data_IF_863976119458
#
_entry.id   IF_863976119458
#
_cell.length_a   1.000
_cell.length_b   1.000
_cell.length_c   1.000
_cell.angle_alpha   90.00
_cell.angle_beta   90.00
_cell.angle_gamma   90.00
#
_symmetry.space_group_name_H-M   'P 1'
#
loop_
_entity.id
_entity.type
_entity.pdbx_description
1 polymer ?
#
# COMPACT_ATOMS: atom_id res chain seq x y z
N UNK A 1 16.96 -3.54 9.65
CA UNK A 1 15.42 -3.04 9.34
C UNK A 1 15.57 -2.53 7.42
N UNK A 2 14.35 -3.32 7.24
CA UNK A 2 14.31 -3.02 5.28
C UNK A 2 14.31 -1.33 5.23
N UNK A 3 15.06 -1.06 4.15
CA UNK A 3 15.67 0.36 3.57
C UNK A 3 13.90 0.91 3.58
N UNK A 4 13.36 0.41 2.89
CA UNK A 4 12.03 0.79 2.38
C UNK A 4 10.78 1.04 3.90
N UNK A 5 11.08 0.66 4.54
CA UNK A 5 10.22 1.08 5.82
C UNK A 5 10.83 1.99 6.52
N UNK A 6 12.05 2.30 6.76
CA UNK A 6 12.55 3.61 7.07
C UNK A 6 12.72 4.47 6.45
N UNK A 7 12.52 4.40 4.99
CA UNK A 7 12.10 5.85 3.90
C UNK A 7 10.52 6.06 4.33
N UNK A 8 9.69 5.00 4.20
CA UNK A 8 8.16 5.14 4.57
C UNK A 8 7.67 5.77 6.10
N UNK A 9 8.95 5.41 7.53
CA UNK A 9 9.29 6.23 8.40
C UNK A 9 9.14 8.10 8.87
N UNK A 10 10.13 8.19 7.55
CA UNK A 10 11.38 9.59 7.49
C UNK A 10 9.88 10.33 6.89
N UNK A 11 9.32 9.75 5.62
CA UNK A 11 8.28 10.18 5.07
C UNK A 11 6.86 10.98 6.33
N UNK A 12 6.76 9.90 7.02
CA UNK A 12 5.39 9.94 8.03
C UNK A 12 6.50 11.32 8.64
N UNK A 13 7.23 11.12 9.41
CA UNK A 13 7.60 11.89 10.82
C UNK A 13 8.33 13.61 9.46
N UNK A 14 8.94 13.29 8.75
CA UNK A 14 9.46 14.86 8.68
C UNK A 14 8.38 15.36 8.01
N UNK A 15 7.38 14.77 6.89
CA UNK A 15 6.62 15.37 6.16
C UNK A 15 4.79 15.16 6.78
N UNK A 16 4.34 14.37 6.82
CA UNK A 16 3.06 13.40 7.23
C UNK A 16 2.60 14.57 8.45
N UNK A 17 3.40 14.46 9.46
CA UNK A 17 3.13 14.51 11.23
C UNK A 17 2.99 15.69 10.79
N UNK A 18 4.25 16.52 10.21
CA UNK A 18 4.43 18.23 10.19
C UNK A 18 2.95 18.87 9.33
N UNK A 19 2.43 18.24 9.17
CA UNK A 19 0.87 19.00 8.44
C UNK A 19 -0.44 18.89 9.77
N UNK A 20 -1.56 18.95 9.46
CA UNK A 20 -2.59 19.18 10.60
C UNK A 20 -3.40 18.44 9.73
N UNK A 21 -3.92 17.89 8.59
CA UNK A 21 -4.25 17.19 7.20
C UNK A 21 -3.69 15.66 7.76
N UNK A 22 -2.79 16.37 7.38
CA UNK A 22 -1.19 14.37 7.78
C UNK A 22 -1.94 14.21 9.19
N UNK A 23 -1.63 14.69 10.38
CA UNK A 23 -2.16 14.48 11.72
C UNK A 23 -2.98 13.83 11.87
N UNK A 24 -4.71 14.10 11.54
CA UNK A 24 -5.93 13.74 11.33
C UNK A 24 -6.05 12.70 10.67
N UNK A 25 -5.21 13.00 9.31
CA UNK A 25 -5.43 11.44 8.20
C UNK A 25 -4.84 10.20 9.69
N UNK A 26 -3.48 10.51 9.78
CA UNK A 26 -2.68 9.15 10.37
C UNK A 26 -3.27 8.68 11.77
N UNK A 27 -4.66 9.62 12.49
CA UNK A 27 -4.80 9.33 13.67
C UNK A 27 -5.90 8.59 13.41
N UNK A 28 -6.79 8.71 12.05
CA UNK A 28 -8.14 7.89 11.66
C UNK A 28 -7.70 6.79 11.12
N UNK A 29 -6.71 6.72 10.31
CA UNK A 29 -5.70 5.28 9.76
C UNK A 29 -5.25 4.67 10.54
N UNK A 30 -4.61 5.16 11.78
CA UNK A 30 -4.15 4.10 12.38
C UNK A 30 -5.28 3.87 13.19
N UNK A 31 -6.39 4.86 13.85
CA UNK A 31 -7.86 3.70 14.18
C UNK A 31 -8.59 2.80 13.55
N UNK A 32 -8.40 2.53 12.11
CA UNK A 32 -9.26 1.99 11.21
C UNK A 32 -8.44 0.89 11.28
N UNK A 33 -6.39 0.81 11.42
CA UNK A 33 -5.63 -0.06 10.96
C UNK A 33 -5.93 -1.20 12.04
N UNK A 34 -5.51 -0.63 13.01
CA UNK A 34 -5.69 -1.21 14.60
C UNK A 34 -6.94 -2.00 14.78
N UNK A 35 -7.98 -1.60 14.08
CA UNK A 35 -9.25 -2.15 13.99
C UNK A 35 -9.36 -3.38 13.94
N UNK A 36 -8.87 -3.84 12.64
CA UNK A 36 -8.84 -5.74 12.05
C UNK A 36 -7.10 -6.19 12.10
N UNK A 37 -6.24 -4.90 11.85
CA UNK A 37 -4.60 -5.73 11.86
C UNK A 37 -4.52 -7.21 12.58
N UNK A 38 -4.67 -6.72 14.80
CA UNK A 38 -4.37 -7.55 14.79
C UNK A 38 -5.30 -9.14 14.67
N UNK A 39 -6.74 -8.99 14.05
CA UNK A 39 -7.37 -10.16 14.12
C UNK A 39 -6.75 -11.10 12.62
N UNK A 40 -6.51 -9.95 11.56
CA UNK A 40 -5.24 -10.15 10.50
C UNK A 40 -3.89 -11.53 10.58
N UNK A 41 -3.42 -10.42 11.37
CA UNK A 41 -2.25 -10.84 12.10
C UNK A 41 -2.53 -12.36 12.81
N UNK A 42 -3.30 -12.41 13.82
CA UNK A 42 -3.14 -14.03 14.54
C UNK A 42 -3.84 -14.96 12.90
N UNK A 43 -4.89 -14.78 12.07
CA UNK A 43 -5.44 -16.11 10.94
C UNK A 43 -3.53 -15.95 10.39
N UNK A 44 -2.73 -15.11 10.02
CA UNK A 44 -2.04 -14.97 9.05
C UNK A 44 -0.55 -16.49 10.30
N UNK A 45 -0.90 -16.39 11.89
CA UNK A 45 -0.09 -17.44 11.92
C UNK A 45 -0.27 -18.57 12.31
N UNK A 46 -1.74 -18.78 12.04
CA UNK A 46 -2.10 -20.17 12.34
C UNK A 46 -2.84 -20.38 11.01
N UNK A 47 -2.58 -19.70 9.54
CA UNK A 47 -3.10 -20.19 8.21
C UNK A 47 -1.59 -20.33 7.32
N UNK A 48 -0.81 -20.68 7.30
CA UNK A 48 0.46 -20.51 6.33
C UNK A 48 -0.18 -20.09 4.80
N UNK A 49 -1.03 -21.25 4.04
CA UNK A 49 -1.74 -20.45 3.08
C UNK A 49 -2.33 -19.01 3.15
N UNK A 50 -2.85 -18.58 4.00
CA UNK A 50 -3.64 -17.40 4.02
C UNK A 50 -2.33 -16.14 3.95
N UNK A 51 -1.41 -16.40 5.07
CA UNK A 51 -0.26 -15.84 4.98
C UNK A 51 0.60 -15.32 3.62
N UNK A 52 0.68 -16.24 2.83
CA UNK A 52 1.13 -16.12 1.41
C UNK A 52 -0.16 -15.21 0.52
N UNK A 53 -1.10 -15.88 0.43
CA UNK A 53 -2.34 -14.92 0.22
C UNK A 53 -2.22 -13.63 0.06
N UNK A 54 -2.25 -13.10 1.80
CA UNK A 54 -1.98 -11.25 1.53
C UNK A 54 -0.58 -11.34 1.42
N UNK A 55 0.49 -11.61 1.39
CA UNK A 55 1.61 -11.32 0.47
C UNK A 55 1.56 -11.17 -0.31
N UNK A 56 0.95 -12.05 -1.36
CA UNK A 56 0.67 -11.81 -2.71
C UNK A 56 -0.39 -10.46 -2.83
N UNK A 57 -0.92 -10.33 -2.18
CA UNK A 57 -1.80 -8.74 -2.47
C UNK A 57 -1.25 -7.94 -2.22
N UNK A 58 -0.18 -8.15 -1.46
CA UNK A 58 0.66 -6.94 -1.11
C UNK A 58 1.52 -6.37 -1.72
N UNK A 59 2.20 -7.59 -2.11
CA UNK A 59 3.46 -7.11 -3.29
C UNK A 59 2.99 -5.96 -4.42
N UNK A 60 2.07 -6.18 -5.14
CA UNK A 60 2.07 -5.00 -5.61
C UNK A 60 1.81 -3.60 -5.59
N UNK A 61 1.11 -3.54 -4.05
CA UNK A 61 1.22 -2.31 -3.08
C UNK A 61 3.24 -1.75 -2.74
N UNK A 62 3.40 -2.85 -2.00
CA UNK A 62 4.75 -2.69 -1.89
C UNK A 62 5.97 -1.84 -3.06
N UNK A 63 5.50 -2.75 -4.27
CA UNK A 63 6.41 -2.38 -4.97
C UNK A 63 5.98 -1.34 -5.80
N UNK A 64 4.53 -0.47 -6.07
CA UNK A 64 4.58 0.53 -6.11
C UNK A 64 5.27 1.72 -5.26
N UNK A 65 5.28 1.25 -3.70
CA UNK A 65 5.78 2.44 -2.88
C UNK A 65 7.36 2.43 -3.11
N UNK A 66 7.88 1.29 -3.41
CA UNK A 66 9.44 1.65 -4.09
C UNK A 66 9.39 2.76 -4.88
N UNK A 67 8.77 2.59 -6.35
CA UNK A 67 8.52 3.51 -7.01
C UNK A 67 8.82 5.17 -6.59
N UNK A 68 8.16 5.58 -5.42
CA UNK A 68 8.18 6.86 -4.67
C UNK A 68 9.86 6.90 -4.07
N UNK A 69 10.59 6.21 -3.61
CA UNK A 69 12.13 6.43 -3.22
C UNK A 69 12.87 6.69 -4.58
N UNK A 70 12.23 5.92 -5.46
CA UNK A 70 12.88 6.56 -7.19
C UNK A 70 12.50 8.25 -7.60
N UNK A 71 11.15 8.75 -7.03
CA UNK A 71 10.69 9.99 -7.27
C UNK A 71 11.89 10.99 -6.35
N UNK A 72 12.71 12.35 -7.14
CA UNK A 72 12.89 13.37 -6.04
C UNK A 72 11.89 13.74 -6.07
N UNK A 73 11.51 14.06 -4.77
CA UNK A 73 10.23 14.41 -3.87
C UNK A 73 10.73 15.57 -3.09
N UNK A 74 10.65 16.94 -4.11
CA UNK A 74 11.02 18.33 -3.45
C UNK A 74 9.75 19.02 -2.75
N UNK A 75 8.63 18.39 -3.07
CA UNK A 75 7.27 19.64 -2.96
C UNK A 75 6.21 18.77 -1.92
N UNK A 76 5.36 19.14 -1.28
CA UNK A 76 4.02 18.85 -0.78
C UNK A 76 3.30 18.64 -1.94
N UNK A 77 3.12 19.19 -3.02
CA UNK A 77 1.93 19.21 -4.45
C UNK A 77 2.59 17.95 -4.93
N UNK A 78 3.94 17.62 -5.16
CA UNK A 78 4.40 16.25 -5.81
C UNK A 78 4.19 15.35 -4.84
N UNK A 79 4.28 15.08 -3.87
CA UNK A 79 4.12 14.23 -3.24
C UNK A 79 2.70 13.47 -3.16
N UNK A 80 1.76 14.55 -3.11
CA UNK A 80 -0.09 14.78 -3.07
C UNK A 80 -0.11 13.50 -4.59
N UNK A 81 0.52 14.59 -5.57
CA UNK A 81 0.68 13.84 -7.24
C UNK A 81 1.33 12.35 -7.40
N UNK A 82 2.44 11.99 -6.58
CA UNK A 82 2.82 10.63 -6.54
C UNK A 82 1.99 9.83 -5.95
N UNK A 83 1.68 9.96 -4.61
CA UNK A 83 0.65 9.42 -4.01
C UNK A 83 -0.84 8.98 -4.26
N UNK A 84 -1.48 9.82 -5.49
CA UNK A 84 -2.63 9.72 -6.20
C UNK A 84 -2.33 8.98 -7.32
N UNK A 85 -1.27 9.22 -8.36
CA UNK A 85 -0.68 8.06 -9.31
C UNK A 85 -0.51 6.76 -8.63
N UNK A 86 0.08 6.65 -7.38
CA UNK A 86 -0.13 5.27 -7.06
C UNK A 86 -1.16 4.58 -6.52
N UNK A 87 -2.29 5.39 -5.97
CA UNK A 87 -3.27 4.91 -5.52
C UNK A 87 -4.09 4.64 -6.55
N UNK A 88 -4.06 5.02 -8.07
CA UNK A 88 -4.42 4.92 -9.12
C UNK A 88 -4.26 3.68 -9.89
N UNK A 89 -2.94 3.56 -9.39
CA UNK A 89 -1.55 2.51 -10.46
C UNK A 89 -2.35 1.07 -9.72
N UNK A 90 -2.27 1.17 -8.24
CA UNK A 90 -2.78 0.14 -7.64
C UNK A 90 -4.17 -0.38 -7.83
N UNK A 91 -4.77 0.86 -7.91
CA UNK A 91 -6.72 0.32 -8.28
C UNK A 91 -6.53 -0.26 -9.67
N UNK A 92 -5.57 0.27 -10.42
CA UNK A 92 -5.45 -0.35 -12.10
C UNK A 92 -4.96 -1.99 -12.35
N UNK A 93 -3.87 -2.02 -11.38
CA UNK A 93 -3.74 -3.29 -10.77
C UNK A 93 -4.76 -4.25 -10.09
N UNK A 94 -5.33 -4.37 -9.23
CA UNK A 94 -5.95 -4.89 -8.58
C UNK A 94 -7.23 -5.38 -9.42
N UNK A 95 -7.87 -4.40 -10.63
CA UNK A 95 -8.51 -4.56 -11.16
C UNK A 95 -8.49 -5.28 -12.62
N UNK A 96 -7.65 -4.89 -12.94
CA UNK A 96 -7.04 -4.80 -14.71
C UNK A 96 -6.76 -6.59 -14.38
N UNK A 97 -5.97 -7.30 -13.51
CA UNK A 97 -4.96 -8.15 -13.49
C UNK A 97 -6.38 -9.47 -13.23
N UNK A 98 -6.92 -9.16 -12.15
CA UNK A 98 -8.10 -10.17 -12.15
C UNK A 98 -9.15 -9.80 -13.57
N UNK A 99 -9.26 -8.85 -14.17
CA UNK A 99 -10.00 -8.90 -15.05
C UNK A 99 -9.93 -9.64 -16.53
N UNK A 100 -8.47 -9.46 -16.43
CA UNK A 100 -7.46 -10.22 -18.02
C UNK A 100 -7.96 -11.46 -17.77
N UNK A 101 -7.16 -12.05 -16.68
CA UNK A 101 -7.36 -13.35 -16.17
C UNK A 101 -8.74 -14.13 -16.36
N UNK A 102 -9.44 -13.65 -15.65
CA UNK A 102 -10.78 -14.07 -16.22
C UNK A 102 -11.36 -14.22 -17.40
N UNK A 103 -11.10 -13.28 -18.19
CA UNK A 103 -11.30 -12.87 -19.87
C UNK A 103 -10.45 -14.31 -20.74
N UNK A 104 -9.26 -14.68 -20.16
CA UNK A 104 -8.33 -15.13 -20.78
C UNK A 104 -8.71 -16.61 -20.39
N UNK A 105 -9.06 -17.12 -19.23
CA UNK A 105 -9.88 -18.28 -18.65
C UNK A 105 -11.02 -18.27 -19.70
N UNK A 106 -11.67 -17.40 -19.73
CA UNK A 106 -13.31 -17.75 -20.12
C UNK A 106 -12.91 -17.69 -21.95
N UNK A 107 -11.57 -17.48 -22.90
CA UNK A 107 -11.14 -17.69 -23.86
C UNK A 107 -10.72 -19.33 -24.04
N UNK A 108 -10.14 -20.10 -23.26
CA UNK A 108 -9.62 -21.26 -23.35
C UNK A 108 -10.67 -22.29 -22.82
N UNK A 109 -11.75 -22.44 -22.17
CA UNK A 109 -13.03 -22.98 -21.99
C UNK A 109 -13.62 -22.54 -23.11
#
# INVERSE_FOLDING_TARGET
>A
MAPQVQFLRELRDNTVLQTESGTSFMTSFNQFYYSFSPAIADYERQNPAFKEAVKITLTPLLTSLTLLQYADIDSESEMLGYGISIILLNIGMYFIAPAVLIMTVRKRI
#
